data_IF_690808180418
#
_entry.id   IF_690808180418
#
_cell.length_a   1.000
_cell.length_b   1.000
_cell.length_c   1.000
_cell.angle_alpha   90.00
_cell.angle_beta   90.00
_cell.angle_gamma   90.00
#
_symmetry.space_group_name_H-M   'P 1'
#
loop_
_entity.id
_entity.type
_entity.pdbx_description
1 polymer ?
#
# COMPACT_ATOMS: atom_id res chain seq x y z
N UNK A 1 -7.02 2.60 8.94
CA UNK A 1 -7.13 2.03 8.37
C UNK A 1 -8.14 3.36 7.19
N UNK A 2 -9.50 3.49 7.74
CA UNK A 2 -9.89 4.75 7.56
C UNK A 2 -9.78 6.04 6.45
N UNK A 3 -8.26 6.53 7.18
CA UNK A 3 -7.20 7.55 6.40
C UNK A 3 -6.61 6.85 5.00
N UNK A 4 -6.27 5.52 4.96
CA UNK A 4 -6.10 4.82 3.29
C UNK A 4 -6.94 4.98 2.62
N UNK A 5 -8.34 4.44 3.24
CA UNK A 5 -9.24 4.00 1.98
C UNK A 5 -9.86 5.30 1.62
N UNK A 6 -9.98 6.72 2.22
CA UNK A 6 -10.12 8.05 2.03
C UNK A 6 -9.21 8.35 1.20
N UNK A 7 -7.87 7.87 0.80
CA UNK A 7 -7.16 8.07 0.45
C UNK A 7 -6.96 8.06 -1.38
N UNK A 8 -7.42 6.74 -0.79
CA UNK A 8 -7.88 6.11 -2.40
C UNK A 8 -8.85 6.68 -3.25
N UNK A 9 -10.47 6.36 -2.26
CA UNK A 9 -11.87 7.27 -2.63
C UNK A 9 -11.14 8.80 -2.90
N UNK A 10 -10.17 9.58 -2.73
CA UNK A 10 -9.56 10.51 -3.19
C UNK A 10 -9.29 10.78 -4.48
N UNK A 11 -8.43 9.86 -4.65
CA UNK A 11 -7.39 9.25 -5.91
C UNK A 11 -8.66 9.37 -7.23
N UNK A 12 -10.03 8.91 -6.60
CA UNK A 12 -10.80 7.98 -7.57
C UNK A 12 -12.05 9.53 -7.94
N UNK A 13 -11.68 10.41 -7.46
CA UNK A 13 -12.50 11.79 -7.65
C UNK A 13 -13.21 11.93 -9.00
N UNK A 14 -12.33 11.59 -10.01
CA UNK A 14 -12.51 11.69 -11.36
C UNK A 14 -13.42 10.31 -11.96
N UNK A 15 -13.64 9.74 -11.52
CA UNK A 15 -13.88 8.06 -11.64
C UNK A 15 -15.71 8.35 -10.38
N UNK A 16 -16.19 9.10 -10.31
CA UNK A 16 -17.44 9.19 -9.21
C UNK A 16 -18.51 7.94 -9.26
N UNK A 17 -18.70 7.62 -10.71
CA UNK A 17 -20.16 6.47 -11.02
C UNK A 17 -19.31 5.25 -10.46
N UNK A 18 -18.24 4.75 -10.98
CA UNK A 18 -17.14 3.59 -10.84
C UNK A 18 -17.22 3.69 -9.09
N UNK A 19 -16.74 4.90 -8.65
CA UNK A 19 -16.18 5.08 -7.02
C UNK A 19 -18.02 4.61 -6.67
N UNK A 20 -18.78 5.36 -6.85
CA UNK A 20 -20.11 4.72 -6.04
C UNK A 20 -20.46 2.86 -6.02
N UNK A 21 -20.01 2.67 -7.19
CA UNK A 21 -20.90 1.35 -7.40
C UNK A 21 -19.71 0.34 -6.52
N UNK A 22 -18.24 0.57 -6.57
CA UNK A 22 -17.31 -0.48 -5.40
C UNK A 22 -17.97 0.46 -4.08
N UNK A 23 -18.09 1.75 -3.69
CA UNK A 23 -18.33 1.29 -2.41
C UNK A 23 -19.92 0.80 -2.51
N UNK A 24 -20.77 0.82 -2.36
CA UNK A 24 -22.07 0.22 -2.55
C UNK A 24 -21.48 -1.52 -2.48
N UNK A 25 -21.25 -1.88 -3.62
CA UNK A 25 -20.51 -3.44 -3.89
C UNK A 25 -20.00 -3.80 -2.23
N UNK A 26 -18.66 -3.31 -1.90
CA UNK A 26 -18.11 -3.13 -1.01
C UNK A 26 -18.47 -3.41 0.51
N UNK A 27 -19.60 -2.82 0.79
CA UNK A 27 -20.64 -2.46 1.88
C UNK A 27 -20.01 -1.29 2.40
N UNK A 28 -18.91 -0.14 1.41
CA UNK A 28 -18.72 1.21 2.38
C UNK A 28 -19.06 1.85 1.51
N UNK A 29 -20.13 2.61 2.47
CA UNK A 29 -21.30 3.72 1.57
C UNK A 29 -20.47 5.00 1.92
N UNK A 30 -19.50 5.20 3.38
CA UNK A 30 -19.02 7.10 3.06
C UNK A 30 -17.62 6.54 3.75
N UNK A 31 -16.77 6.76 3.72
CA UNK A 31 -15.31 6.83 4.13
C UNK A 31 -14.98 7.77 5.11
N UNK A 32 -14.69 7.74 6.20
CA UNK A 32 -14.30 8.36 7.37
C UNK A 32 -12.80 8.03 8.12
N UNK A 33 -12.18 9.61 7.77
CA UNK A 33 -10.50 9.48 8.05
C UNK A 33 -10.42 8.59 9.28
N UNK A 34 -10.96 8.89 10.46
CA UNK A 34 -10.80 8.67 11.72
C UNK A 34 -11.44 7.40 12.10
N UNK A 35 -11.86 6.50 11.13
CA UNK A 35 -12.98 5.01 11.44
C UNK A 35 -12.24 4.34 11.27
N UNK A 36 -12.37 3.08 12.06
CA UNK A 36 -11.80 1.42 11.87
C UNK A 36 -12.63 0.72 11.16
N UNK A 37 -12.55 0.39 9.98
CA UNK A 37 -12.98 -0.69 8.82
C UNK A 37 -12.23 -1.90 9.26
N UNK A 38 -13.59 -2.89 9.35
CA UNK A 38 -12.84 -3.93 8.77
C UNK A 38 -12.29 -4.57 8.30
N UNK A 39 -10.98 -5.26 8.18
CA UNK A 39 -10.09 -6.01 7.12
C UNK A 39 -10.53 -6.36 5.98
N UNK A 40 -11.71 -7.10 5.78
CA UNK A 40 -12.25 -7.76 4.83
C UNK A 40 -13.11 -6.67 4.15
N UNK A 41 -13.64 -5.87 4.48
CA UNK A 41 -14.32 -4.63 3.87
C UNK A 41 -13.23 -3.67 3.35
N UNK A 42 -12.11 -3.56 3.70
CA UNK A 42 -11.42 -2.44 3.31
C UNK A 42 -10.62 -3.39 1.89
N UNK A 43 -10.11 -4.73 2.28
CA UNK A 43 -9.60 -5.55 0.91
C UNK A 43 -11.11 -5.40 0.06
N UNK A 44 -12.20 -6.02 0.15
CA UNK A 44 -13.00 -5.49 -0.99
C UNK A 44 -13.36 -4.67 -1.72
N UNK A 45 -13.14 -3.37 -1.15
CA UNK A 45 -12.76 -1.93 -1.44
C UNK A 45 -11.90 -2.01 -2.89
N UNK A 46 -10.72 -2.06 -2.14
CA UNK A 46 -9.22 -1.52 -2.62
C UNK A 46 -9.21 -2.95 -3.66
N UNK A 47 -9.64 -4.02 -3.37
CA UNK A 47 -9.66 -4.33 -4.75
C UNK A 47 -10.51 -4.60 -5.52
N UNK A 48 -11.86 -4.23 -5.37
CA UNK A 48 -12.96 -3.65 -6.67
C UNK A 48 -12.50 -2.48 -7.07
N UNK A 49 -11.55 -1.41 -6.73
CA UNK A 49 -10.57 -0.27 -7.51
C UNK A 49 -9.94 -1.31 -8.11
N UNK A 50 -8.79 -1.97 -8.11
CA UNK A 50 -8.08 -2.62 -8.51
C UNK A 50 -8.99 -3.22 -10.07
N UNK A 51 -9.95 -4.16 -9.94
CA UNK A 51 -10.93 -4.98 -10.82
C UNK A 51 -11.13 -3.53 -12.13
N UNK A 52 -12.03 -2.50 -11.09
CA UNK A 52 -12.75 -1.68 -12.16
C UNK A 52 -11.91 -0.13 -13.01
N UNK A 53 -10.79 0.09 -12.12
CA UNK A 53 -10.02 1.12 -12.89
C UNK A 53 -8.10 1.10 -12.65
N UNK A 54 -8.06 -0.18 -12.42
CA UNK A 54 -6.86 -1.18 -12.88
C UNK A 54 -5.76 -0.91 -12.17
N UNK A 55 -4.26 -1.72 -12.32
CA UNK A 55 -3.45 -1.18 -11.47
C UNK A 55 -2.17 -0.53 -11.74
N UNK A 56 -2.22 0.69 -12.08
CA UNK A 56 -1.55 1.99 -12.67
C UNK A 56 -2.38 3.14 -11.59
N UNK A 57 -3.58 2.93 -11.33
CA UNK A 57 -4.53 4.09 -10.47
C UNK A 57 -4.03 3.82 -9.05
N UNK A 58 -4.65 2.34 -9.15
CA UNK A 58 -3.66 1.81 -7.81
C UNK A 58 -2.13 2.06 -7.39
N UNK A 59 -1.44 2.03 -8.11
CA UNK A 59 0.03 2.01 -7.58
C UNK A 59 -0.28 3.90 -7.38
N UNK A 60 -0.32 4.40 -8.46
CA UNK A 60 -0.52 6.09 -8.17
C UNK A 60 -1.16 6.66 -7.18
N UNK A 61 -2.16 5.77 -6.96
CA UNK A 61 -2.71 6.49 -5.17
C UNK A 61 -2.09 5.76 -4.55
N UNK A 62 -1.05 4.76 -4.33
CA UNK A 62 -0.54 3.99 -3.40
C UNK A 62 0.62 4.95 -2.73
N UNK A 63 1.21 5.40 -4.33
CA UNK A 63 2.74 6.40 -4.50
C UNK A 63 2.49 7.49 -4.05
N UNK A 64 0.58 8.43 -3.81
CA UNK A 64 0.91 9.76 -3.10
C UNK A 64 0.22 9.08 -1.61
N UNK A 65 -0.01 8.12 -1.11
CA UNK A 65 -0.38 7.65 0.30
C UNK A 65 1.24 8.00 0.93
N UNK A 66 1.70 7.34 0.23
CA UNK A 66 3.42 6.99 0.27
C UNK A 66 4.02 8.11 0.86
N UNK A 67 3.74 9.08 0.32
CA UNK A 67 4.53 10.09 0.25
C UNK A 67 3.87 11.21 1.38
N UNK A 68 2.58 10.69 2.00
CA UNK A 68 1.63 11.88 2.66
C UNK A 68 2.72 11.18 4.41
N UNK A 69 1.66 12.54 4.86
CA UNK A 69 2.07 12.31 6.68
C UNK A 69 1.58 11.37 7.16
N UNK A 70 0.68 10.94 6.74
CA UNK A 70 0.10 9.24 7.36
C UNK A 70 0.91 8.37 7.59
N UNK A 71 1.97 7.88 6.69
CA UNK A 71 2.66 7.08 6.96
C UNK A 71 4.15 7.60 7.30
N UNK A 72 4.10 8.03 8.31
CA UNK A 72 5.38 8.83 8.90
C UNK A 72 6.49 7.71 9.47
N UNK A 73 7.25 7.96 9.09
CA UNK A 73 8.56 7.43 9.63
C UNK A 73 9.62 7.91 10.75
N UNK A 74 10.09 8.05 11.14
CA UNK A 74 11.44 8.57 11.74
C UNK A 74 12.63 8.49 11.07
N UNK A 75 13.44 7.74 10.75
CA UNK A 75 14.67 7.30 10.26
C UNK A 75 14.45 8.13 9.08
N UNK A 76 16.19 8.80 9.25
CA UNK A 76 16.90 9.79 8.76
C UNK A 76 17.17 8.89 7.55
N UNK A 77 17.62 8.37 7.09
CA UNK A 77 17.90 6.91 6.60
C UNK A 77 17.07 6.15 5.91
N UNK A 78 17.64 5.75 4.27
CA UNK A 78 16.87 4.70 3.84
C UNK A 78 16.48 3.81 4.41
N UNK A 79 17.37 3.01 5.11
CA UNK A 79 17.49 2.05 6.01
C UNK A 79 16.55 1.82 7.23
N UNK A 80 17.01 2.92 7.65
CA UNK A 80 16.37 2.86 9.26
C UNK A 80 14.56 3.23 8.42
N UNK A 81 14.53 3.91 7.47
CA UNK A 81 12.80 4.11 7.05
C UNK A 81 12.34 2.66 7.08
N UNK A 82 12.96 2.02 5.64
CA UNK A 82 12.52 0.38 5.76
C UNK A 82 12.26 -0.22 6.51
N UNK A 83 13.37 -0.42 7.76
CA UNK A 83 12.69 -0.85 9.12
C UNK A 83 11.70 -0.35 9.29
N UNK A 84 11.30 0.17 9.62
CA UNK A 84 9.81 1.22 9.87
C UNK A 84 8.92 0.48 9.18
N UNK A 85 8.82 0.17 8.35
CA UNK A 85 7.73 0.32 7.49
C UNK A 85 6.89 -0.48 8.01
N UNK A 86 7.05 -2.01 8.44
CA UNK A 86 6.01 -3.06 9.03
C UNK A 86 5.15 -1.96 10.67
N UNK A 87 6.34 -1.21 11.02
CA UNK A 87 5.64 -0.95 11.86
C UNK A 87 4.73 0.79 12.03
N UNK A 88 4.91 1.34 10.94
CA UNK A 88 3.93 2.09 10.41
C UNK A 88 2.90 1.46 9.32
N UNK A 89 3.05 0.24 9.13
CA UNK A 89 1.75 -0.34 8.60
C UNK A 89 0.92 -0.98 8.89
N UNK A 90 1.02 -1.41 10.67
CA UNK A 90 0.40 -1.73 11.93
C UNK A 90 -0.45 -1.17 12.10
N UNK A 91 0.74 0.19 12.57
CA UNK A 91 -0.51 1.07 12.95
C UNK A 91 -1.06 2.07 12.46
N UNK A 92 -1.55 1.52 10.95
CA UNK A 92 -2.67 1.65 9.83
C UNK A 92 -3.78 0.58 10.06
N UNK A 93 -3.46 -0.44 10.61
CA UNK A 93 -4.48 -1.89 10.15
C UNK A 93 -4.27 -2.36 11.53
N UNK A 94 -5.47 -2.89 11.41
CA UNK A 94 -5.75 -3.93 12.85
C UNK A 94 -6.55 -4.87 12.38
N UNK A 95 -6.42 -6.18 13.44
CA UNK A 95 -7.18 -7.47 13.52
C UNK A 95 -6.54 -8.42 13.20
N UNK A 96 -7.20 -9.88 12.50
CA UNK A 96 -6.40 -10.89 12.37
C UNK A 96 -6.05 -10.89 10.99
N UNK A 97 -4.85 -11.13 10.76
CA UNK A 97 -4.37 -11.58 9.09
C UNK A 97 -4.35 -10.80 7.99
N UNK A 98 -3.32 -9.28 8.95
CA UNK A 98 -3.49 -8.31 8.66
C UNK A 98 -2.55 -8.04 7.33
N UNK A 99 -1.77 -9.46 7.96
CA UNK A 99 -0.28 -9.56 7.26
C UNK A 99 0.46 -8.25 7.63
N UNK A 100 2.10 -8.41 6.70
CA UNK A 100 2.76 -7.35 7.42
C UNK A 100 4.37 -7.34 6.14
N UNK A 101 4.97 -6.64 6.55
CA UNK A 101 6.24 -6.67 6.16
C UNK A 101 7.82 -6.99 6.76
N UNK A 102 8.80 -7.36 6.24
CA UNK A 102 9.68 -7.68 6.74
C UNK A 102 11.00 -7.01 5.73
N UNK A 103 12.22 -6.87 6.34
CA UNK A 103 13.35 -6.16 4.97
C UNK A 103 14.00 -7.00 5.64
N UNK A 104 15.19 -7.24 4.22
CA UNK A 104 16.54 -7.63 4.04
C UNK A 104 17.35 -7.08 3.23
N UNK A 105 18.65 -6.88 3.45
CA UNK A 105 19.50 -6.20 3.05
C UNK A 105 20.49 -7.29 2.12
N UNK A 106 20.41 -7.21 1.10
CA UNK A 106 21.31 -7.88 0.08
C UNK A 106 22.25 -7.28 0.04
N UNK A 107 22.77 -5.98 0.15
CA UNK A 107 23.78 -4.87 -0.25
C UNK A 107 23.80 -3.31 0.68
N UNK A 108 24.65 -2.38 0.49
CA UNK A 108 24.39 -1.52 0.73
C UNK A 108 23.36 -0.12 0.73
N UNK A 109 23.01 -0.70 -1.21
CA UNK A 109 22.13 -0.28 -1.83
C UNK A 109 20.95 -0.66 -2.27
N UNK A 110 20.70 -1.90 -1.94
CA UNK A 110 19.69 -3.20 -2.56
C UNK A 110 18.96 -3.63 -1.09
N UNK A 111 17.30 -3.47 -0.94
CA UNK A 111 16.65 -4.29 -0.01
C UNK A 111 15.58 -5.01 -0.58
N UNK A 112 15.50 -6.07 0.07
CA UNK A 112 14.25 -7.31 -0.90
C UNK A 112 12.91 -7.09 0.64
N UNK A 113 12.02 -6.41 0.45
CA UNK A 113 11.07 -5.91 1.02
C UNK A 113 9.76 -6.92 1.30
N UNK A 114 9.65 -7.92 1.83
CA UNK A 114 8.50 -9.35 1.66
C UNK A 114 7.15 -8.89 2.28
N UNK A 115 6.47 -9.09 1.62
CA UNK A 115 5.12 -8.19 2.04
C UNK A 115 4.07 -9.46 1.92
N UNK A 116 3.16 -9.73 2.84
CA UNK A 116 2.04 -10.49 3.25
C UNK A 116 0.74 -9.36 3.07
N UNK A 117 1.29 -8.59 3.47
CA UNK A 117 -0.23 -7.54 3.66
C UNK A 117 -1.23 -7.73 2.92
N UNK A 118 -2.72 -7.51 3.44
CA UNK A 118 -3.88 -7.57 3.10
C UNK A 118 -4.10 -6.81 2.04
N UNK A 119 -3.45 -5.70 1.27
CA UNK A 119 -4.09 -4.92 0.32
C UNK A 119 -3.46 -5.36 -0.99
N UNK A 120 -3.92 -4.65 -2.30
CA UNK A 120 -3.47 -4.91 -3.42
C UNK A 120 -1.81 -4.87 -3.47
N UNK A 121 -1.20 -5.67 -4.21
CA UNK A 121 -0.02 -5.60 -4.86
C UNK A 121 0.33 -4.50 -5.15
N UNK A 122 0.11 -3.68 -6.07
CA UNK A 122 -0.27 -2.56 -6.81
C UNK A 122 -0.17 -1.56 -5.83
N UNK A 123 -1.01 -1.47 -4.82
CA UNK A 123 -1.44 -0.05 -3.62
C UNK A 123 -0.17 -0.55 -3.06
N UNK A 124 0.08 -1.66 -2.28
CA UNK A 124 1.65 -1.43 -1.56
C UNK A 124 3.35 -1.27 -2.22
N UNK A 125 3.09 -1.41 -3.64
CA UNK A 125 4.43 -0.77 -4.14
C UNK A 125 4.43 0.29 -4.42
N UNK A 126 3.22 0.85 -4.90
CA UNK A 126 2.91 2.71 -5.10
C UNK A 126 3.46 3.03 -3.49
N UNK A 127 2.87 2.45 -2.46
CA UNK A 127 3.19 2.98 -1.16
C UNK A 127 5.05 3.08 -0.66
N UNK A 128 5.46 2.07 -1.09
CA UNK A 128 7.22 1.62 -0.92
C UNK A 128 7.61 2.76 -1.66
N UNK A 129 7.49 3.01 -2.76
CA UNK A 129 7.80 4.11 -3.85
C UNK A 129 7.74 5.07 -3.40
N UNK A 130 6.16 5.70 -2.97
CA UNK A 130 6.38 7.13 -2.67
C UNK A 130 6.82 7.63 -1.58
N UNK A 131 7.16 6.67 -0.53
CA UNK A 131 8.44 6.21 0.69
C UNK A 131 9.67 6.47 0.61
N UNK A 132 9.75 5.71 -0.21
CA UNK A 132 11.45 5.77 -0.68
C UNK A 132 12.15 7.41 -1.20
N UNK A 133 11.00 7.75 -2.15
CA UNK A 133 10.91 8.72 -2.98
C UNK A 133 11.65 10.18 -2.19
N UNK A 134 10.52 9.84 -0.81
CA UNK A 134 11.44 11.34 0.42
C UNK A 134 12.69 11.22 0.75
N UNK A 135 13.36 9.86 0.81
CA UNK A 135 14.98 9.90 1.40
C UNK A 135 15.40 9.60 -0.08
N UNK A 136 15.08 8.78 -1.44
CA UNK A 136 16.07 8.55 -2.01
C UNK A 136 15.59 9.18 -3.83
N UNK A 137 14.94 10.16 -3.99
CA UNK A 137 14.36 10.37 -5.00
C UNK A 137 14.69 9.94 -6.04
N UNK A 138 15.70 9.32 -6.41
CA UNK A 138 16.49 8.25 -7.67
C UNK A 138 15.90 6.67 -7.75
N UNK A 139 15.50 6.04 -6.32
CA UNK A 139 15.47 4.95 -6.02
C UNK A 139 14.24 4.59 -6.58
N UNK A 140 14.31 3.25 -6.87
CA UNK A 140 12.90 2.48 -7.96
C UNK A 140 12.82 1.13 -6.86
N UNK A 141 11.34 0.98 -7.14
CA UNK A 141 10.88 -0.08 -5.96
C UNK A 141 9.89 -1.08 -7.17
N UNK A 142 10.70 -2.17 -7.77
CA UNK A 142 10.16 -2.98 -8.21
C UNK A 142 9.44 -4.26 -7.73
N UNK A 143 8.62 -5.07 -8.31
CA UNK A 143 8.06 -6.20 -8.23
C UNK A 143 8.76 -7.31 -8.66
N UNK A 144 9.80 -8.02 -7.19
CA UNK A 144 10.34 -9.24 -8.11
C UNK A 144 9.29 -10.87 -8.83
N UNK A 145 9.95 -11.17 -9.62
CA UNK A 145 9.40 -11.95 -10.47
C UNK A 145 9.01 -13.16 -9.79
N UNK A 146 9.47 -13.54 -8.14
CA UNK A 146 9.27 -14.40 -7.65
C UNK A 146 7.97 -15.00 -6.84
N UNK A 147 6.51 -14.48 -7.44
CA UNK A 147 5.36 -14.45 -6.93
C UNK A 147 4.78 -13.29 -6.72
N UNK A 148 3.35 -13.68 -6.51
CA UNK A 148 2.59 -12.57 -6.89
C UNK A 148 1.47 -12.80 -5.88
N UNK A 149 0.95 -12.22 -4.68
CA UNK A 149 -0.19 -12.46 -3.97
C UNK A 149 -1.48 -12.50 -4.77
N UNK A 150 -1.62 -11.59 -5.56
CA UNK A 150 -2.68 -11.15 -6.57
C UNK A 150 -3.30 -12.13 -7.72
N UNK A 151 -1.72 -13.15 -7.87
CA UNK A 151 -1.98 -14.27 -8.44
C UNK A 151 -1.76 -15.51 -7.92
N UNK A 152 -1.70 -15.52 -6.31
CA UNK A 152 -1.81 -16.32 -5.67
C UNK A 152 -1.09 -17.39 -4.74
N UNK A 153 0.18 -16.24 -4.78
CA UNK A 153 1.75 -16.35 -3.55
C UNK A 153 0.86 -16.47 -2.64
N UNK A 154 1.96 -16.94 -1.34
CA UNK A 154 1.61 -16.25 0.02
C UNK A 154 2.13 -14.68 0.40
N UNK A 155 3.19 -14.18 -0.24
CA UNK A 155 3.55 -13.04 -0.50
C UNK A 155 3.87 -12.55 -1.85
N UNK A 156 4.42 -11.01 -1.67
CA UNK A 156 5.42 -10.41 -2.95
C UNK A 156 6.58 -10.20 -1.89
N UNK A 157 7.19 -9.93 -3.15
CA UNK A 157 8.80 -9.41 -2.76
C UNK A 157 8.60 -7.64 -3.70
N UNK A 158 9.11 -6.84 -2.91
CA UNK A 158 9.70 -5.70 -3.70
C UNK A 158 11.50 -5.79 -3.34
N UNK A 159 12.09 -4.76 -4.20
CA UNK A 159 13.29 -5.27 -4.40
C UNK A 159 13.21 -3.10 -4.88
N UNK A 160 14.20 -3.13 -3.44
CA UNK A 160 14.24 -1.48 -3.55
C UNK A 160 15.82 -1.00 -3.76
N UNK A 161 16.10 -0.37 -4.76
CA UNK A 161 17.39 -0.16 -5.10
C UNK A 161 17.85 1.85 -4.97
N UNK A 162 18.60 2.09 -4.40
CA UNK A 162 18.82 3.55 -4.65
C UNK A 162 20.42 3.81 -4.30
#
# INVERSE_FOLDING_TARGET
MGAVLLALAQALLPFKQTLQRIQERSGLSQVEPHTWYEINLARRFCYGVLAEIGERTVFQAGFSMGGSAQWQTRGAKLSELLLELDASYQALVRGPRVGGMTVEFDDPRCAGVHCDAALPCALMQGILQGKVKQLAPTSLVEHADAGCRDQGADACTYLVNW
#
